data_IF_024853982826
#
_entry.id   IF_024853982826
#
_cell.length_a   1.000
_cell.length_b   1.000
_cell.length_c   1.000
_cell.angle_alpha   90.00
_cell.angle_beta   90.00
_cell.angle_gamma   90.00
#
_symmetry.space_group_name_H-M   'P 1'
#
loop_
_entity.id
_entity.type
_entity.pdbx_description
1 polymer ?
#
# COMPACT_ATOMS: atom_id res chain seq x y z
N UNK A 1 -55.98 -26.79 25.28
CA UNK A 1 -57.06 -26.23 24.71
C UNK A 1 -57.68 -25.10 24.96
N UNK A 2 -57.38 -24.16 24.28
CA UNK A 2 -58.24 -22.41 24.12
C UNK A 2 -57.25 -22.10 25.05
N UNK A 3 -56.35 -21.21 23.63
CA UNK A 3 -56.57 -20.32 23.17
C UNK A 3 -57.11 -18.44 23.98
N UNK A 4 -56.47 -17.55 23.35
CA UNK A 4 -57.03 -16.30 23.29
C UNK A 4 -56.90 -14.98 24.67
N UNK A 5 -56.42 -14.04 24.73
CA UNK A 5 -55.90 -12.51 23.59
C UNK A 5 -55.86 -11.36 24.25
N UNK A 6 -55.29 -10.89 23.97
CA UNK A 6 -54.72 -9.35 23.84
C UNK A 6 -54.76 -8.13 25.35
N UNK A 7 -54.07 -7.56 25.36
CA UNK A 7 -54.13 -6.67 26.37
C UNK A 7 -53.20 -5.60 26.64
N UNK A 8 -52.78 -4.55 25.11
CA UNK A 8 -51.72 -3.69 25.14
C UNK A 8 -51.63 -2.95 25.96
N UNK A 9 -51.01 -2.25 26.40
CA UNK A 9 -50.48 -0.55 26.09
C UNK A 9 -48.59 -0.29 26.41
N UNK A 10 -48.29 0.02 25.47
CA UNK A 10 -47.13 1.58 25.25
C UNK A 10 -46.34 2.36 26.22
N UNK A 11 -45.06 1.64 26.32
CA UNK A 11 -43.80 2.08 26.11
C UNK A 11 -43.73 3.11 25.24
N UNK A 12 -43.45 4.30 25.61
CA UNK A 12 -43.26 5.17 24.46
C UNK A 12 -41.85 5.50 23.72
N UNK A 13 -42.59 5.17 22.33
CA UNK A 13 -40.60 5.17 21.48
C UNK A 13 -39.69 5.98 21.69
N UNK A 14 -38.43 5.81 21.48
CA UNK A 14 -36.97 6.07 21.40
C UNK A 14 -36.99 6.08 19.97
N UNK A 15 -37.92 7.44 19.33
CA UNK A 15 -37.62 7.81 18.03
C UNK A 15 -36.21 7.50 17.54
N UNK A 16 -36.11 6.99 17.06
CA UNK A 16 -34.49 5.92 16.28
C UNK A 16 -34.62 7.39 15.42
N UNK A 17 -33.16 8.14 15.12
CA UNK A 17 -33.26 9.40 13.92
C UNK A 17 -33.16 8.58 12.72
N UNK A 18 -33.11 7.62 12.29
CA UNK A 18 -33.23 6.93 10.58
C UNK A 18 -34.58 6.75 10.70
N UNK A 19 -35.32 7.37 10.75
CA UNK A 19 -36.93 7.71 9.89
C UNK A 19 -36.99 8.47 8.93
N UNK A 20 -36.40 8.55 8.11
CA UNK A 20 -36.16 8.97 7.00
C UNK A 20 -35.31 8.56 5.58
N UNK A 21 -36.15 8.11 4.82
CA UNK A 21 -36.07 7.59 3.19
C UNK A 21 -35.13 8.04 2.58
N UNK A 22 -33.86 8.16 2.43
CA UNK A 22 -32.63 8.06 1.62
C UNK A 22 -32.56 6.97 1.55
N UNK A 23 -32.37 5.62 1.04
CA UNK A 23 -31.50 4.75 0.25
C UNK A 23 -30.30 4.99 -0.06
N UNK A 24 -29.34 6.05 1.02
CA UNK A 24 -27.65 6.25 0.32
C UNK A 24 -27.23 5.07 0.27
N UNK A 25 -27.82 4.56 -1.03
CA UNK A 25 -26.27 3.73 -1.41
C UNK A 25 -25.00 4.42 -0.97
N UNK A 26 -24.83 3.15 0.00
CA UNK A 26 -22.79 3.65 -0.30
C UNK A 26 -22.75 3.29 -1.20
N UNK A 27 -22.41 4.75 -2.31
CA UNK A 27 -21.71 4.21 -2.91
C UNK A 27 -19.89 4.25 -2.43
N UNK A 28 -19.50 2.94 -2.17
CA UNK A 28 -18.25 2.99 -1.54
C UNK A 28 -17.23 3.13 -2.62
N UNK A 29 -16.41 3.57 -2.91
CA UNK A 29 -15.70 4.56 -3.68
C UNK A 29 -15.37 3.06 -4.37
N UNK A 30 -15.72 3.02 -5.91
CA UNK A 30 -15.63 1.78 -6.77
C UNK A 30 -14.29 0.81 -6.73
N UNK A 31 -14.45 0.30 -5.93
CA UNK A 31 -13.31 -1.11 -5.92
C UNK A 31 -12.00 -0.78 -5.56
N UNK A 32 -11.50 0.53 -4.76
CA UNK A 32 -10.26 1.09 -5.08
C UNK A 32 -9.90 1.01 -3.29
N UNK A 33 -8.73 0.49 -3.54
CA UNK A 33 -7.98 -0.21 -1.94
C UNK A 33 -6.50 0.79 -2.58
N UNK A 34 -6.40 1.44 -1.22
CA UNK A 34 -5.07 1.71 -0.88
C UNK A 34 -4.30 1.36 0.29
N UNK A 35 -3.34 0.92 -0.09
CA UNK A 35 -2.24 0.11 0.65
C UNK A 35 -0.72 1.01 1.09
N UNK A 36 -0.66 0.98 2.16
CA UNK A 36 0.46 1.89 2.89
C UNK A 36 1.33 1.16 3.59
N UNK A 37 2.70 0.75 2.70
CA UNK A 37 3.79 0.71 3.92
C UNK A 37 4.76 1.68 4.55
N UNK A 38 4.86 1.36 5.77
CA UNK A 38 5.31 2.92 6.36
C UNK A 38 6.68 2.92 7.19
N UNK A 39 7.83 3.34 6.58
CA UNK A 39 9.43 2.82 7.74
C UNK A 39 9.68 1.49 7.75
N UNK A 40 9.45 1.36 6.36
CA UNK A 40 10.51 -0.03 5.91
C UNK A 40 11.72 -0.12 6.00
N UNK A 41 12.39 -0.09 6.92
CA UNK A 41 13.97 -0.14 7.26
C UNK A 41 14.92 -1.72 7.27
N UNK A 42 15.51 -0.97 6.16
CA UNK A 42 16.87 -2.10 5.66
C UNK A 42 17.93 -1.49 5.28
N UNK A 43 18.92 -2.30 5.63
CA UNK A 43 20.53 -1.75 5.32
C UNK A 43 21.34 -2.03 4.40
N UNK A 44 21.65 -1.42 3.40
CA UNK A 44 22.01 -1.24 2.07
C UNK A 44 23.22 -0.50 2.00
N UNK A 45 24.24 -0.58 0.82
CA UNK A 45 25.63 -0.24 0.74
C UNK A 45 25.75 0.69 -0.61
N UNK A 46 24.21 1.56 -0.95
CA UNK A 46 24.13 2.74 -1.99
C UNK A 46 24.53 3.91 -1.20
N UNK A 47 25.24 4.53 -2.18
CA UNK A 47 25.93 5.87 -1.64
C UNK A 47 26.75 5.97 -3.55
N UNK A 48 26.77 7.37 -3.44
CA UNK A 48 28.08 7.78 -4.73
C UNK A 48 29.31 7.97 -4.24
N UNK A 49 29.39 7.99 -3.14
CA UNK A 49 31.28 7.67 -2.60
C UNK A 49 31.33 6.60 -2.35
N UNK A 50 32.90 5.98 -2.74
CA UNK A 50 33.20 4.95 -1.75
C UNK A 50 33.06 4.29 -0.74
N UNK A 51 33.41 5.56 0.54
CA UNK A 51 33.08 5.05 1.72
C UNK A 51 31.96 4.87 2.28
N UNK A 52 30.42 5.61 1.46
CA UNK A 52 29.09 5.39 1.80
C UNK A 52 28.90 3.67 1.17
N UNK A 53 29.72 3.54 0.45
CA UNK A 53 29.26 1.86 -0.17
C UNK A 53 30.03 0.55 0.16
N UNK A 54 31.13 0.66 0.97
CA UNK A 54 31.60 0.14 2.09
C UNK A 54 31.43 0.34 3.32
N UNK A 55 30.81 1.13 4.37
CA UNK A 55 30.50 1.16 5.28
C UNK A 55 29.00 1.10 5.60
N UNK A 56 28.33 1.10 4.52
CA UNK A 56 26.53 0.76 4.40
C UNK A 56 26.00 2.06 5.41
N UNK A 57 24.74 2.13 5.23
CA UNK A 57 23.45 2.49 6.04
C UNK A 57 22.28 2.01 6.41
N UNK A 58 21.29 2.57 7.02
CA UNK A 58 19.81 2.30 6.39
C UNK A 58 19.26 3.21 6.18
N UNK A 59 18.85 2.55 4.83
CA UNK A 59 17.73 2.91 4.56
C UNK A 59 16.62 3.03 4.54
N UNK A 60 15.70 4.08 4.61
CA UNK A 60 13.90 3.92 4.77
C UNK A 60 12.99 4.40 3.46
N UNK A 61 11.80 2.89 3.44
CA UNK A 61 11.44 2.82 2.28
C UNK A 61 9.91 3.07 2.89
N UNK A 62 9.23 3.84 2.40
CA UNK A 62 7.56 4.26 2.51
C UNK A 62 7.14 4.01 0.85
N UNK A 63 6.07 2.61 0.93
CA UNK A 63 5.30 2.54 0.05
C UNK A 63 3.69 3.08 -0.26
N UNK A 64 3.44 3.57 -1.53
CA UNK A 64 1.70 3.74 -1.26
C UNK A 64 1.49 3.36 -2.31
N UNK A 65 0.41 2.14 -2.32
CA UNK A 65 -0.10 1.24 -3.43
C UNK A 65 -1.25 1.67 -3.85
N UNK A 66 -2.33 1.78 -5.10
CA UNK A 66 -3.27 2.06 -5.24
C UNK A 66 -3.75 1.28 -6.54
N UNK A 67 -4.86 -0.26 -6.10
CA UNK A 67 -5.62 -1.14 -6.72
C UNK A 67 -6.43 -0.97 -6.76
N UNK A 68 -7.21 -2.20 -8.06
CA UNK A 68 -8.66 -2.39 -7.80
C UNK A 68 -8.52 -3.72 -6.92
N UNK A 69 -9.57 -3.84 -6.03
CA UNK A 69 -9.68 -4.68 -4.47
C UNK A 69 -11.11 -5.45 -4.86
N UNK A 70 -12.27 -4.58 -5.55
CA UNK A 70 -13.66 -4.92 -5.25
C UNK A 70 -13.65 -6.58 -5.34
N UNK A 71 -13.25 -7.49 -6.39
CA UNK A 71 -12.80 -8.68 -6.60
C UNK A 71 -12.72 -9.28 -5.13
N UNK A 72 -11.27 -8.93 -4.50
CA UNK A 72 -10.85 -9.52 -3.26
C UNK A 72 -12.01 -9.53 -2.06
N UNK A 73 -12.32 -8.29 -2.05
CA UNK A 73 -13.57 -7.77 -0.88
C UNK A 73 -14.74 -8.12 -0.95
N UNK A 74 -14.63 -8.82 -2.32
CA UNK A 74 -16.26 -9.72 -2.93
C UNK A 74 -16.31 -11.07 -2.38
N UNK A 75 -14.75 -11.64 -2.34
CA UNK A 75 -14.60 -12.99 -2.15
C UNK A 75 -14.13 -13.36 -0.81
N UNK A 76 -13.24 -12.33 -0.22
CA UNK A 76 -12.92 -12.13 1.17
C UNK A 76 -11.64 -13.39 1.25
N UNK A 77 -10.95 -13.32 -0.18
CA UNK A 77 -9.83 -14.13 -0.15
C UNK A 77 -8.73 -13.34 -0.63
N UNK A 78 -7.49 -13.92 0.15
CA UNK A 78 -6.61 -13.29 0.44
C UNK A 78 -5.58 -13.32 -1.07
N UNK A 79 -5.47 -14.48 -2.01
CA UNK A 79 -4.85 -14.26 -3.24
C UNK A 79 -5.36 -13.51 -4.22
N UNK A 80 -6.48 -13.03 -4.35
CA UNK A 80 -7.00 -12.55 -4.98
C UNK A 80 -6.82 -10.36 -4.46
N UNK A 81 -5.89 -10.40 -3.36
CA UNK A 81 -5.69 -9.17 -2.81
C UNK A 81 -3.96 -9.16 -3.03
N UNK A 82 -3.58 -7.90 -2.75
CA UNK A 82 -2.21 -7.74 -2.67
C UNK A 82 -1.34 -8.30 -1.55
N UNK A 83 -0.51 -8.81 -1.82
CA UNK A 83 0.22 -10.02 -0.19
C UNK A 83 1.29 -8.67 0.15
N UNK A 84 0.82 -7.88 0.68
CA UNK A 84 2.17 -6.74 1.41
C UNK A 84 3.59 -7.28 2.11
N UNK A 85 3.37 -8.44 2.62
CA UNK A 85 4.56 -9.40 3.45
C UNK A 85 5.62 -9.53 2.54
N UNK A 86 5.24 -10.43 1.34
CA UNK A 86 5.88 -10.35 0.28
C UNK A 86 6.64 -9.51 -0.35
N UNK A 87 5.38 -8.43 -0.57
CA UNK A 87 6.12 -7.08 -1.02
C UNK A 87 6.84 -6.60 -0.46
N UNK A 88 6.94 -6.51 1.05
CA UNK A 88 7.97 -5.87 1.97
C UNK A 88 9.09 -6.66 2.11
N UNK A 89 9.62 -7.91 1.70
CA UNK A 89 10.41 -8.47 1.95
C UNK A 89 11.20 -8.50 0.35
N UNK A 90 10.70 -8.31 -0.48
CA UNK A 90 11.30 -8.41 -1.79
C UNK A 90 11.92 -6.67 -1.99
N UNK A 91 10.92 -5.55 -1.13
CA UNK A 91 11.90 -4.01 -1.44
C UNK A 91 12.95 -4.34 -0.22
N UNK A 92 13.16 -5.12 0.62
CA UNK A 92 14.14 -5.21 1.56
C UNK A 92 15.36 -5.85 0.56
N UNK A 93 15.17 -6.90 0.25
CA UNK A 93 16.12 -7.34 -1.19
C UNK A 93 16.73 -6.60 -2.06
N UNK A 94 15.86 -5.78 -2.23
CA UNK A 94 16.19 -5.06 -3.18
C UNK A 94 17.25 -3.50 -2.58
N UNK A 95 17.01 -3.50 -1.46
CA UNK A 95 17.89 -2.31 -0.71
C UNK A 95 18.91 -2.86 0.25
N UNK A 96 19.09 -4.31 0.07
CA UNK A 96 20.70 -5.24 0.87
C UNK A 96 21.02 -5.83 0.01
N UNK A 97 20.71 -5.28 -1.59
CA UNK A 97 21.03 -6.00 -3.16
C UNK A 97 21.88 -5.41 -3.71
N UNK A 98 22.04 -5.23 -4.79
CA UNK A 98 23.42 -4.91 -5.63
C UNK A 98 23.07 -3.04 -4.95
N UNK A 99 24.37 -2.15 -4.65
CA UNK A 99 24.46 -0.92 -4.73
C UNK A 99 24.07 -0.11 -5.64
N UNK A 100 23.65 1.00 -5.63
CA UNK A 100 23.15 2.17 -6.51
C UNK A 100 24.24 3.55 -5.89
N UNK A 101 24.29 4.42 -7.02
CA UNK A 101 24.92 5.29 -6.14
C UNK A 101 23.89 6.36 -5.93
N UNK A 102 22.85 6.56 -6.57
CA UNK A 102 21.66 7.08 -6.63
C UNK A 102 20.25 6.77 -5.66
N UNK A 103 19.78 7.15 -4.93
CA UNK A 103 18.72 6.62 -3.94
C UNK A 103 17.29 6.77 -5.05
N UNK A 104 17.33 7.91 -6.32
CA UNK A 104 16.58 7.88 -7.63
C UNK A 104 16.55 6.51 -8.21
N UNK A 105 17.73 5.82 -8.36
CA UNK A 105 17.76 4.66 -8.88
C UNK A 105 17.33 3.56 -7.98
N UNK A 106 17.75 3.67 -6.59
CA UNK A 106 17.07 2.32 -5.48
C UNK A 106 15.44 2.43 -6.07
N UNK A 107 14.56 3.76 -5.67
CA UNK A 107 13.53 4.21 -5.64
C UNK A 107 12.80 3.62 -7.26
N UNK A 108 13.59 3.75 -8.10
CA UNK A 108 13.41 3.65 -9.47
C UNK A 108 13.04 2.29 -9.51
N UNK A 109 14.09 0.98 -8.72
CA UNK A 109 13.90 -0.07 -9.06
C UNK A 109 13.05 0.18 -8.11
N UNK A 110 12.93 0.00 -6.65
CA UNK A 110 12.02 -0.60 -5.89
C UNK A 110 10.16 -0.37 -6.78
N UNK A 111 9.94 1.06 -7.52
CA UNK A 111 8.96 1.05 -8.03
C UNK A 111 8.89 0.14 -9.16
N UNK A 112 9.98 -0.07 -10.02
CA UNK A 112 9.43 -1.34 -10.98
C UNK A 112 8.83 -2.36 -10.57
N UNK A 113 9.78 -2.93 -9.25
CA UNK A 113 9.27 -4.21 -8.98
C UNK A 113 8.00 -4.55 -8.46
N UNK A 114 7.51 -3.28 -7.69
CA UNK A 114 6.07 -3.16 -7.20
C UNK A 114 5.34 -3.18 -8.43
N UNK A 115 5.46 -2.05 -9.30
CA UNK A 115 4.52 -2.06 -10.44
C UNK A 115 4.20 -3.43 -11.47
N UNK A 116 5.48 -4.41 -11.55
CA UNK A 116 6.06 -5.67 -11.97
C UNK A 116 5.14 -6.80 -11.56
N UNK A 117 5.03 -6.61 -10.08
CA UNK A 117 4.68 -7.29 -8.94
C UNK A 117 3.47 -7.74 -8.45
N UNK A 118 2.61 -6.32 -8.95
CA UNK A 118 1.08 -6.48 -8.56
C UNK A 118 -0.26 -5.81 -9.20
N UNK A 119 -0.76 -5.93 -9.24
CA UNK A 119 -1.69 -5.31 -10.04
C UNK A 119 -2.41 -4.01 -9.33
N UNK A 120 -1.33 -2.98 -9.18
CA UNK A 120 -1.44 -1.41 -8.50
C UNK A 120 -1.23 -0.90 -10.04
N UNK A 121 -2.37 0.18 -9.82
CA UNK A 121 -2.32 0.84 -10.97
C UNK A 121 -1.64 2.40 -11.01
N UNK A 122 -1.14 2.42 -9.30
CA UNK A 122 -0.42 3.32 -9.40
C UNK A 122 0.23 3.33 -7.92
N UNK A 123 1.73 3.80 -8.28
CA UNK A 123 2.57 3.45 -6.97
C UNK A 123 3.44 4.69 -6.54
N UNK A 124 2.92 5.15 -5.19
CA UNK A 124 4.30 6.00 -4.72
C UNK A 124 5.36 5.51 -3.94
N UNK A 125 6.57 5.93 -4.63
CA UNK A 125 7.72 5.14 -3.63
C UNK A 125 8.74 6.54 -3.07
N UNK A 126 9.19 6.29 -2.02
CA UNK A 126 9.85 7.21 -1.20
C UNK A 126 11.11 6.48 -0.13
N UNK A 127 11.65 6.92 -0.91
CA UNK A 127 13.58 6.38 -0.23
C UNK A 127 13.96 7.14 0.49
N UNK A 128 13.93 7.27 1.86
CA UNK A 128 14.25 8.38 2.80
C UNK A 128 16.24 7.90 3.01
N UNK A 129 17.25 8.65 3.38
CA UNK A 129 18.53 8.79 3.88
C UNK A 129 18.66 9.26 5.02
N UNK A 130 18.55 8.87 6.25
CA UNK A 130 18.46 9.85 6.90
C UNK A 130 20.09 9.89 7.46
N UNK A 131 20.95 9.10 7.23
CA UNK A 131 22.66 9.40 7.37
C UNK A 131 23.32 10.11 6.02
N UNK A 132 22.62 10.75 4.95
CA UNK A 132 23.18 11.42 3.67
C UNK A 132 24.04 12.50 4.17
N UNK A 133 25.28 12.55 3.88
CA UNK A 133 26.59 13.22 3.89
C UNK A 133 25.57 14.42 3.55
N UNK A 134 25.49 15.94 4.28
CA UNK A 134 24.93 17.38 4.09
C UNK A 134 25.82 18.05 5.08
N UNK A 135 26.27 19.32 3.99
CA UNK A 135 26.53 20.47 4.61
C UNK A 135 26.08 21.07 6.09
N UNK A 136 24.70 20.82 5.22
CA UNK A 136 23.90 21.62 6.30
C UNK A 136 22.93 20.26 7.63
N UNK A 137 22.42 20.61 8.17
CA UNK A 137 21.87 20.35 9.24
C UNK A 137 20.34 19.97 8.84
N UNK A 138 20.29 18.51 8.31
CA UNK A 138 18.63 18.02 8.16
C UNK A 138 17.92 16.73 8.86
N UNK A 139 16.99 17.27 9.17
CA UNK A 139 16.50 15.62 9.87
C UNK A 139 16.29 14.67 9.10
N UNK A 140 16.49 14.49 7.80
CA UNK A 140 15.93 13.57 6.73
C UNK A 140 16.37 14.16 5.23
N UNK A 141 16.58 13.51 4.41
CA UNK A 141 16.52 13.56 2.75
C UNK A 141 16.23 12.49 2.47
N UNK A 142 14.82 12.65 1.47
CA UNK A 142 14.17 11.44 0.76
C UNK A 142 13.98 11.94 -0.58
N UNK A 143 13.97 10.65 -1.51
CA UNK A 143 13.35 10.90 -2.64
C UNK A 143 12.24 10.27 -3.12
N UNK A 144 11.23 10.71 -3.81
CA UNK A 144 9.58 10.54 -4.03
C UNK A 144 9.90 9.94 -5.55
N UNK A 145 8.95 9.22 -6.24
CA UNK A 145 8.93 8.70 -6.95
C UNK A 145 7.36 8.21 -7.04
N UNK A 146 6.70 8.66 -8.66
CA UNK A 146 5.14 7.98 -8.80
C UNK A 146 5.38 7.12 -9.98
N UNK A 147 5.00 6.27 -10.08
CA UNK A 147 4.56 5.32 -10.72
C UNK A 147 2.87 4.80 -11.42
N UNK A 148 2.78 4.81 -12.65
CA UNK A 148 1.14 4.68 -12.98
C UNK A 148 1.38 3.99 -14.05
N UNK A 149 0.47 2.82 -14.45
CA UNK A 149 0.52 2.06 -15.31
C UNK A 149 -0.26 3.27 -16.27
N UNK A 150 0.48 2.97 -17.83
CA UNK A 150 -0.70 3.38 -18.78
C UNK A 150 -1.03 3.08 -19.27
N UNK A 151 -2.78 3.56 -19.60
CA UNK A 151 -3.49 2.75 -19.99
C UNK A 151 -4.02 1.88 -21.07
N UNK A 152 -3.64 0.71 -21.21
CA UNK A 152 -3.48 -0.08 -22.22
C UNK A 152 -2.48 -1.65 -22.02
N UNK A 153 -1.62 -1.50 -20.85
CA UNK A 153 -0.48 -2.47 -20.38
C UNK A 153 -1.43 -3.01 -18.97
N UNK A 154 -2.33 -3.83 -19.49
CA UNK A 154 -2.53 -4.67 -18.29
C UNK A 154 -1.56 -5.78 -17.90
N UNK A 155 -1.05 -5.57 -17.01
CA UNK A 155 0.26 -6.70 -16.65
C UNK A 155 -0.14 -8.18 -16.33
N UNK A 156 0.62 -9.08 -16.70
CA UNK A 156 0.49 -9.80 -17.04
C UNK A 156 0.07 -11.44 -15.50
N UNK A 157 -0.40 -10.85 -15.07
CA UNK A 157 -0.91 -10.99 -13.36
C UNK A 157 -2.42 -12.17 -13.81
N UNK A 158 -2.13 -12.39 -15.18
CA UNK A 158 -3.34 -13.77 -15.43
C UNK A 158 -2.13 -14.99 -15.81
N UNK A 159 -1.96 -15.74 -15.00
CA UNK A 159 -1.49 -16.65 -15.20
C UNK A 159 -0.53 -17.35 -14.28
N UNK A 160 -0.77 -18.18 -12.63
CA UNK A 160 0.23 -18.95 -12.07
C UNK A 160 -0.15 -19.53 -10.87
N UNK A 161 -1.76 -19.96 -10.58
CA UNK A 161 -1.83 -20.80 -9.28
C UNK A 161 -2.15 -22.10 -9.70
N UNK A 162 -1.54 -23.14 -10.17
CA UNK A 162 -1.82 -24.43 -10.18
C UNK A 162 -0.50 -25.38 -8.67
#
# INVERSE_FOLDING_TARGET
MGQGDEGRARGRGRLSPWAGGGSGEVHEGEGLARILITGLKAYGYHGCTPREREEGQVFVVDLELDYQASEAVREDELYLAVDYDRLAEGIRDIVCGQPFRLIESLAAEIGKYVMAGTPAIRALVRVHKPEAPMSCEVEDVAVEMVFRRSAGEAGPFAEGGR
#
